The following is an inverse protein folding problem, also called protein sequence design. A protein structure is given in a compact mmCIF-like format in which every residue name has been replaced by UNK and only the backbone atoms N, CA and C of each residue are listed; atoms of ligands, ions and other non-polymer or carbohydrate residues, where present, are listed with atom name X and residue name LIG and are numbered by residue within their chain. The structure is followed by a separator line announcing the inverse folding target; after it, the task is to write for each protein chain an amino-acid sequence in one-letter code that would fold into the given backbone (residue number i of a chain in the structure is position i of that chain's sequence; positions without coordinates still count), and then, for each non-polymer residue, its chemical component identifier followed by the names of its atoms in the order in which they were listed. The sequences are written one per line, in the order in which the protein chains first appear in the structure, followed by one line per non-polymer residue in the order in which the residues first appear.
data_IF_592623275824
#
_entry.id   IF_592623275824
#
_cell.length_a   1.000
_cell.length_b   1.000
_cell.length_c   1.000
_cell.angle_alpha   90.00
_cell.angle_beta   90.00
_cell.angle_gamma   90.00
#
_symmetry.space_group_name_H-M   'P 1'
#
loop_
_entity.id
_entity.type
_entity.pdbx_description
1 polymer ?
#
# COMPACT_ATOMS: atom_id res chain seq x y z
N UNK A 1 -0.40 12.80 6.63
CA UNK A 1 0.24 11.31 7.15
C UNK A 1 -0.19 10.51 6.81
N UNK A 2 -0.02 9.49 5.93
CA UNK A 2 -0.59 8.49 5.09
C UNK A 2 -0.96 6.83 6.05
N UNK A 3 -2.64 6.93 6.31
CA UNK A 3 -2.53 5.08 6.88
C UNK A 3 -1.62 3.78 6.38
N UNK A 4 -1.58 3.50 7.51
CA UNK A 4 0.34 2.55 7.08
C UNK A 4 -0.48 1.36 6.37
N UNK A 5 -1.56 1.43 5.59
CA UNK A 5 -2.11 0.56 4.53
C UNK A 5 -1.37 0.82 3.35
N UNK A 6 -0.28 0.21 3.17
CA UNK A 6 0.11 -0.12 1.88
C UNK A 6 -0.45 -0.67 1.00
N UNK A 7 -1.32 0.24 0.41
CA UNK A 7 -1.89 -0.17 -0.70
C UNK A 7 -1.09 -0.21 -2.23
N UNK A 8 -0.47 -0.92 -2.11
CA UNK A 8 -0.62 -1.67 -3.74
C UNK A 8 -1.56 -0.60 -4.50
N UNK A 9 -1.49 0.19 -4.61
CA UNK A 9 -1.86 1.14 -5.81
C UNK A 9 -1.14 0.52 -7.03
N UNK A 10 -1.99 -0.54 -7.45
CA UNK A 10 -1.34 -0.27 -9.18
C UNK A 10 -1.65 0.95 -9.80
N UNK A 11 -0.82 1.41 -9.61
CA UNK A 11 -0.44 2.33 -11.20
C UNK A 11 -0.28 1.78 -12.48
N UNK A 12 -1.24 1.58 -12.74
CA UNK A 12 -1.55 0.30 -14.10
C UNK A 12 -0.48 1.27 -15.29
N UNK A 13 0.54 1.91 -14.82
CA UNK A 13 1.66 3.09 -15.55
C UNK A 13 3.07 1.40 -14.84
N UNK A 14 3.06 0.20 -15.46
CA UNK A 14 4.27 -0.49 -15.07
C UNK A 14 4.70 0.20 -16.51
N UNK A 15 5.33 0.91 -16.89
CA UNK A 15 6.21 1.62 -17.51
C UNK A 15 6.05 1.21 -19.08
N UNK A 16 5.12 1.84 -19.48
CA UNK A 16 5.17 2.63 -21.05
C UNK A 16 6.74 3.83 -20.33
N UNK A 17 7.60 3.68 -20.78
CA UNK A 17 8.74 4.75 -20.71
C UNK A 17 8.17 5.63 -21.24
N UNK A 18 7.70 7.21 -20.28
CA UNK A 18 6.74 8.27 -21.02
C UNK A 18 7.77 8.76 -22.29
N UNK A 19 7.23 9.31 -23.11
CA UNK A 19 8.26 9.77 -24.68
C UNK A 19 8.31 10.92 -24.19
N UNK A 20 7.39 11.89 -23.25
CA UNK A 20 7.46 12.94 -22.95
C UNK A 20 7.46 13.10 -21.08
N UNK A 21 7.96 14.36 -20.62
CA UNK A 21 7.31 15.02 -18.90
C UNK A 21 6.04 14.74 -19.02
N UNK A 22 4.69 14.10 -18.28
CA UNK A 22 3.94 14.14 -17.67
C UNK A 22 3.50 14.59 -16.71
N UNK A 23 2.79 15.61 -16.46
CA UNK A 23 2.44 16.26 -14.82
C UNK A 23 0.91 15.25 -14.77
N UNK A 24 0.59 14.21 -14.35
CA UNK A 24 -0.56 13.94 -13.25
C UNK A 24 -1.11 14.57 -12.00
N UNK A 25 -2.51 15.46 -12.08
CA UNK A 25 -2.69 15.58 -11.21
C UNK A 25 -4.58 14.76 -10.85
N UNK A 26 -4.29 14.66 -9.30
CA UNK A 26 -5.73 13.94 -9.25
C UNK A 26 -6.04 13.87 -7.68
N UNK A 27 -7.31 13.62 -7.40
CA UNK A 27 -8.17 13.59 -6.17
C UNK A 27 -9.19 13.29 -6.07
N UNK A 28 -9.39 12.28 -4.83
CA UNK A 28 -10.59 11.29 -4.42
C UNK A 28 -10.58 11.00 -2.65
N UNK A 29 -10.73 9.73 -2.76
CA UNK A 29 -11.30 9.45 -1.74
C UNK A 29 -11.35 7.61 -1.48
N UNK A 30 -10.07 7.22 0.06
CA UNK A 30 -10.20 6.10 0.02
C UNK A 30 -10.92 5.70 1.35
N UNK A 31 -11.54 4.11 1.43
CA UNK A 31 -12.15 3.70 2.55
C UNK A 31 -10.94 2.63 2.86
N UNK A 32 -10.53 2.58 4.39
CA UNK A 32 -9.57 1.40 4.14
C UNK A 32 -9.55 1.03 6.07
N UNK A 33 -9.21 0.26 6.66
CA UNK A 33 -9.03 0.05 8.06
C UNK A 33 -8.39 1.28 8.48
N UNK A 34 -8.40 1.10 9.81
CA UNK A 34 -7.94 2.06 10.56
C UNK A 34 -6.31 1.75 10.83
N UNK A 35 -6.59 0.07 11.16
CA UNK A 35 -5.04 -0.38 10.94
C UNK A 35 -5.25 -1.67 10.33
N UNK A 36 -4.17 -2.53 10.24
CA UNK A 36 -4.04 -4.32 10.37
C UNK A 36 -4.69 -4.50 10.97
N UNK A 37 -5.98 -5.54 10.85
CA UNK A 37 -7.01 -6.00 11.88
C UNK A 37 -7.74 -5.65 12.89
N UNK A 38 -7.98 -4.23 11.97
CA UNK A 38 -9.32 -3.20 12.68
C UNK A 38 -10.85 -3.61 12.73
N UNK A 39 -11.52 -3.72 12.85
CA UNK A 39 -12.99 -3.91 12.75
C UNK A 39 -13.25 -2.36 12.29
N UNK A 40 -12.78 -1.19 12.33
CA UNK A 40 -13.40 0.31 12.28
C UNK A 40 -12.86 0.72 10.98
N UNK A 41 -13.34 0.82 9.86
CA UNK A 41 -12.96 1.97 8.82
C UNK A 41 -12.57 3.02 9.04
N UNK A 42 -12.10 4.00 7.60
CA UNK A 42 -12.01 5.41 7.82
C UNK A 42 -11.81 5.36 6.43
N UNK A 43 -12.09 6.97 6.40
CA UNK A 43 -12.05 7.54 5.29
C UNK A 43 -10.73 8.73 5.15
N UNK A 44 -10.19 8.35 3.61
CA UNK A 44 -9.25 9.39 3.77
C UNK A 44 -8.95 10.40 2.41
N UNK A 45 -8.49 11.25 2.32
CA UNK A 45 -8.38 11.99 1.13
C UNK A 45 -7.38 11.39 -0.21
N UNK A 46 -7.17 11.07 -1.01
CA UNK A 46 -6.76 11.06 -2.08
C UNK A 46 -5.80 11.97 -2.54
N UNK A 47 -4.44 12.62 -2.39
CA UNK A 47 -4.05 13.65 -3.30
C UNK A 47 -2.45 13.46 -4.56
N UNK A 48 -3.61 13.20 -5.70
CA UNK A 48 -2.43 12.19 -6.49
C UNK A 48 -1.74 13.43 -7.35
N UNK A 49 -0.45 13.65 -7.07
CA UNK A 49 0.52 14.13 -7.95
C UNK A 49 1.94 13.87 -8.31
N UNK A 50 1.62 13.23 -9.67
CA UNK A 50 3.02 12.26 -9.99
C UNK A 50 3.39 12.98 -11.53
N UNK A 51 4.80 13.17 -11.04
CA UNK A 51 5.22 13.81 -12.39
C UNK A 51 5.76 12.68 -13.32
N UNK A 52 5.90 12.35 -14.02
CA UNK A 52 6.81 11.11 -14.60
C UNK A 52 7.57 11.65 -15.70
N UNK A 53 9.22 11.65 -15.54
CA UNK A 53 9.97 12.29 -16.72
C UNK A 53 10.29 10.79 -17.27
N UNK A 54 10.89 11.76 -18.96
CA UNK A 54 11.12 10.62 -20.17
C UNK A 54 12.14 9.39 -19.86
N UNK A 55 13.31 10.05 -18.88
CA UNK A 55 14.07 9.44 -18.79
C UNK A 55 14.02 8.52 -17.51
N UNK A 56 12.64 8.12 -16.91
CA UNK A 56 12.39 7.03 -15.96
C UNK A 56 12.33 7.52 -14.65
N UNK A 57 13.04 8.92 -14.34
CA UNK A 57 12.74 9.51 -13.06
C UNK A 57 11.51 10.25 -12.45
N UNK A 58 10.97 9.80 -11.72
CA UNK A 58 9.74 10.64 -10.86
C UNK A 58 9.63 10.93 -9.59
N UNK A 59 8.91 11.89 -9.39
CA UNK A 59 8.09 12.36 -8.03
C UNK A 59 6.56 12.48 -8.37
N UNK A 60 6.23 11.57 -6.75
CA UNK A 60 5.03 10.66 -6.53
C UNK A 60 4.44 11.11 -5.09
N UNK A 61 3.37 11.90 -5.17
CA UNK A 61 2.86 11.79 -3.45
C UNK A 61 2.28 10.28 -3.56
N UNK A 62 2.48 9.20 -4.38
CA UNK A 62 2.12 8.17 -3.83
C UNK A 62 2.85 6.99 -3.72
N UNK A 63 3.87 6.96 -5.11
CA UNK A 63 5.00 6.06 -5.28
C UNK A 63 6.09 6.47 -4.40
N UNK A 64 6.25 7.97 -4.34
CA UNK A 64 7.48 8.38 -3.30
C UNK A 64 8.45 9.37 -4.74
N UNK A 65 9.59 9.31 -3.99
CA UNK A 65 10.69 9.96 -5.02
C UNK A 65 11.45 8.65 -5.89
N UNK A 66 11.69 8.72 -7.02
CA UNK A 66 12.21 7.29 -7.81
C UNK A 66 12.11 7.20 -9.14
N UNK A 67 12.64 6.18 -9.57
CA UNK A 67 13.20 5.58 -11.28
C UNK A 67 12.80 4.54 -11.15
N UNK A 68 12.20 4.32 -12.48
CA UNK A 68 11.57 3.32 -13.10
C UNK A 68 11.92 3.06 -14.59
N UNK A 69 12.84 2.00 -14.79
CA UNK A 69 12.59 1.37 -16.35
C UNK A 69 12.07 -0.02 -16.73
N UNK A 70 12.02 -0.26 -18.07
CA UNK A 70 11.56 -1.58 -18.44
C UNK A 70 12.67 -2.27 -19.42
N UNK A 71 12.81 -3.57 -19.52
CA UNK A 71 13.49 -4.27 -19.96
C UNK A 71 13.31 -5.09 -20.70
N UNK A 72 12.64 -5.41 -22.33
CA UNK A 72 11.69 -5.70 -22.87
C UNK A 72 10.73 -6.38 -22.25
N UNK A 73 10.72 -7.71 -21.31
CA UNK A 73 8.85 -8.13 -20.56
C UNK A 73 9.22 -7.67 -18.78
N UNK A 74 10.43 -7.31 -18.76
CA UNK A 74 10.89 -7.19 -17.23
C UNK A 74 10.46 -5.33 -17.18
N UNK A 75 10.31 -5.02 -15.63
CA UNK A 75 9.99 -3.39 -15.53
C UNK A 75 10.76 -4.28 -13.16
N UNK A 76 11.82 -2.83 -13.53
CA UNK A 76 12.61 -2.37 -12.42
C UNK A 76 12.12 -1.05 -11.88
N UNK A 77 11.79 -0.78 -10.58
CA UNK A 77 11.67 0.09 -10.14
C UNK A 77 12.49 0.44 -8.52
N UNK A 78 12.49 1.59 -8.63
CA UNK A 78 13.27 2.02 -7.13
C UNK A 78 13.00 3.33 -6.49
N UNK A 79 12.43 3.40 -5.50
CA UNK A 79 11.70 4.80 -4.65
C UNK A 79 12.03 4.77 -3.38
N UNK A 80 12.47 6.66 -2.88
CA UNK A 80 12.33 6.89 -1.67
C UNK A 80 10.93 7.30 -1.09
N UNK A 81 10.33 6.83 -0.18
CA UNK A 81 8.85 6.74 0.07
C UNK A 81 8.75 7.02 1.70
N UNK A 82 7.74 7.11 2.18
CA UNK A 82 7.53 7.04 3.84
C UNK A 82 6.38 6.02 4.03
N UNK A 83 6.92 5.49 5.11
CA UNK A 83 5.38 4.70 5.79
C UNK A 83 5.05 5.62 6.51
N UNK A 84 3.92 5.80 7.43
CA UNK A 84 2.93 6.46 7.82
C UNK A 84 3.31 6.09 9.26
N UNK A 85 3.09 7.13 10.20
CA UNK A 85 2.62 6.68 11.68
C UNK A 85 1.83 5.47 12.18
N UNK A 86 1.80 5.09 13.12
CA UNK A 86 0.38 5.06 13.59
C UNK A 86 0.30 5.38 15.28
N UNK A 87 -0.47 5.90 15.79
CA UNK A 87 -0.64 6.58 17.33
C UNK A 87 -1.70 5.31 17.94
N UNK A 88 -1.13 5.34 19.50
CA UNK A 88 -1.67 4.80 20.09
C UNK A 88 -3.31 4.84 20.15
N UNK A 89 -3.97 6.04 20.41
CA UNK A 89 -4.80 6.76 20.29
C UNK A 89 -5.87 7.41 19.19
N UNK A 90 -7.34 7.49 19.33
CA UNK A 90 -7.83 7.91 18.63
C UNK A 90 -7.18 9.25 17.84
N UNK A 91 -6.55 9.49 16.94
CA UNK A 91 -6.20 11.47 16.78
C UNK A 91 -6.64 11.94 15.35
N UNK A 92 -7.38 12.70 15.02
CA UNK A 92 -7.39 12.85 14.01
C UNK A 92 -6.38 13.54 13.36
N UNK A 93 -6.14 13.96 11.76
CA UNK A 93 -5.48 14.60 11.18
C UNK A 93 -6.11 14.68 10.18
N UNK A 94 -5.31 15.08 8.82
CA UNK A 94 -5.69 15.83 7.72
C UNK A 94 -6.02 14.87 6.75
N UNK A 95 -5.68 13.47 6.69
CA UNK A 95 -5.62 12.71 6.00
C UNK A 95 -6.39 11.32 6.50
N UNK A 96 -7.54 11.67 8.02
CA UNK A 96 -8.00 10.72 8.64
C UNK A 96 -7.55 10.71 9.44
N UNK A 97 -7.84 9.19 10.60
CA UNK A 97 -7.17 9.08 12.19
C UNK A 97 -6.02 8.35 12.11
N UNK A 98 -5.19 9.05 13.07
CA UNK A 98 -3.94 8.17 12.75
C UNK A 98 -3.84 6.77 13.84
N UNK A 99 -4.87 6.39 14.53
CA UNK A 99 -4.98 5.39 15.71
C UNK A 99 -6.18 5.32 15.67
N UNK A 100 -6.57 4.19 16.92
CA UNK A 100 -7.83 3.62 17.16
C UNK A 100 -7.77 3.49 18.66
N UNK A 101 -8.88 3.45 19.59
CA UNK A 101 -8.97 3.09 21.19
C UNK A 101 -8.34 1.63 21.44
N UNK A 102 -8.60 0.96 20.27
CA UNK A 102 -8.56 -0.58 20.31
C UNK A 102 -6.73 -0.32 20.06
N UNK A 103 -5.48 0.60 20.21
CA UNK A 103 -4.53 0.31 20.07
C UNK A 103 -4.08 1.15 21.64
N UNK A 104 -4.63 1.52 22.56
CA UNK A 104 -4.48 1.81 23.34
C UNK A 104 -3.35 0.86 24.14
N UNK A 105 -2.22 1.76 24.92
CA UNK A 105 -1.11 0.77 25.67
C UNK A 105 -0.37 0.74 24.68
N UNK A 106 -0.07 0.52 23.48
CA UNK A 106 0.52 -0.26 22.59
C UNK A 106 1.47 0.89 21.84
N UNK A 107 1.61 1.78 22.67
CA UNK A 107 2.84 2.84 22.71
C UNK A 107 2.14 2.96 20.47
N UNK A 108 3.17 4.66 20.11
CA UNK A 108 3.13 5.13 18.93
C UNK A 108 4.47 4.56 18.04
N UNK A 109 3.95 4.10 16.41
CA UNK A 109 4.73 3.76 15.71
C UNK A 109 5.32 5.10 14.81
N UNK A 110 6.38 5.53 15.33
CA UNK A 110 7.31 6.85 14.20
C UNK A 110 6.78 6.50 12.55
N UNK A 111 6.53 7.33 11.90
CA UNK A 111 6.52 7.45 10.66
C UNK A 111 8.32 7.48 9.87
N UNK A 112 8.72 6.53 9.04
CA UNK A 112 9.88 5.99 8.73
C UNK A 112 9.72 6.66 6.68
N UNK A 113 11.12 7.16 7.04
CA UNK A 113 11.43 7.32 5.56
C UNK A 113 11.85 5.69 4.81
N UNK A 114 11.52 5.60 3.52
CA UNK A 114 11.56 3.96 3.11
C UNK A 114 12.33 3.91 1.62
N UNK A 115 12.68 2.69 1.85
CA UNK A 115 13.70 2.51 0.39
C UNK A 115 12.49 1.16 -0.03
N UNK A 116 12.00 1.52 -1.56
CA UNK A 116 10.91 0.86 -1.59
C UNK A 116 11.41 0.04 -3.14
N UNK A 117 11.38 -1.28 -3.86
CA UNK A 117 12.11 -1.86 -4.31
C UNK A 117 11.16 -2.98 -5.09
N UNK A 118 10.60 -2.46 -6.63
CA UNK A 118 9.94 -3.23 -6.94
C UNK A 118 10.78 -3.82 -8.27
N UNK A 119 10.26 -5.17 -9.15
CA UNK A 119 10.90 -5.80 -10.20
C UNK A 119 8.76 -6.31 -10.67
N UNK A 120 8.72 -6.28 -11.62
CA UNK A 120 7.60 -7.36 -12.38
C UNK A 120 8.12 -7.49 -13.87
N UNK A 121 7.58 -8.53 -14.18
CA UNK A 121 7.57 -9.23 -15.30
C UNK A 121 6.48 -9.96 -16.11
N UNK A 122 6.16 -9.54 -17.42
CA UNK A 122 5.36 -10.13 -18.54
C UNK A 122 5.15 -11.47 -18.80
N UNK A 123 4.23 -12.03 -18.51
CA UNK A 123 4.18 -13.21 -19.02
C UNK A 123 3.93 -13.44 -20.29
N UNK A 124 2.68 -12.60 -20.36
CA UNK A 124 1.81 -12.57 -21.61
C UNK A 124 1.12 -11.12 -21.91
N UNK A 125 0.69 -10.59 -22.64
CA UNK A 125 -0.02 -9.44 -22.83
C UNK A 125 -1.65 -9.79 -21.70
N UNK A 126 -1.27 -8.59 -20.76
CA UNK A 126 -2.53 -8.76 -20.17
C UNK A 126 -1.97 -9.60 -18.38
N UNK A 127 -0.98 -10.21 -18.48
CA UNK A 127 -0.74 -10.97 -16.94
C UNK A 127 0.97 -11.27 -16.54
N UNK A 128 0.68 -10.83 -15.50
CA UNK A 128 2.22 -10.02 -14.71
C UNK A 128 2.09 -10.57 -13.71
N UNK A 129 3.51 -10.93 -13.12
CA UNK A 129 3.94 -11.02 -12.33
C UNK A 129 4.78 -9.57 -11.35
N UNK A 130 4.79 -9.72 -10.31
CA UNK A 130 5.43 -8.68 -9.38
C UNK A 130 6.05 -9.16 -7.89
N UNK A 131 7.71 -8.38 -7.52
CA UNK A 131 7.93 -8.42 -6.33
C UNK A 131 8.17 -7.21 -5.92
N UNK A 132 8.09 -6.86 -4.46
CA UNK A 132 8.31 -6.17 -3.91
C UNK A 132 9.10 -5.73 -2.81
N UNK A 133 9.37 -5.02 -2.49
CA UNK A 133 10.51 -4.98 -0.94
C UNK A 133 10.23 -3.34 -0.29
N UNK A 134 10.22 -3.51 0.90
CA UNK A 134 10.04 -2.00 1.80
C UNK A 134 11.04 -2.12 2.66
N UNK A 135 11.70 -1.01 3.02
CA UNK A 135 13.07 -0.83 3.74
C UNK A 135 13.08 0.25 4.35
N UNK A 136 13.11 0.46 5.63
CA UNK A 136 12.60 1.49 6.49
C UNK A 136 14.37 2.40 6.68
N UNK A 137 14.43 3.01 6.30
CA UNK A 137 15.79 4.11 6.44
C UNK A 137 15.86 4.44 7.61
N UNK A 138 14.64 5.29 8.35
CA UNK A 138 14.76 6.47 9.19
C UNK A 138 14.60 5.08 10.66
N UNK A 139 13.39 4.82 10.74
CA UNK A 139 12.90 3.75 11.60
C UNK A 139 12.98 2.77 11.58
N UNK A 140 14.00 2.05 11.77
CA UNK A 140 14.79 0.70 11.16
C UNK A 140 14.18 -0.58 11.95
N UNK A 141 13.36 0.03 13.28
CA UNK A 141 12.99 -1.28 14.03
C UNK A 141 11.28 -0.83 13.62
N UNK A 142 10.36 -0.24 12.10
CA UNK A 142 9.92 -0.80 11.90
C UNK A 142 9.64 -1.74 11.16
N UNK A 143 10.53 -2.50 10.62
CA UNK A 143 10.78 -3.62 10.47
C UNK A 143 10.55 -3.71 8.73
N UNK A 144 11.06 -4.94 8.07
CA UNK A 144 10.77 -4.96 6.57
C UNK A 144 9.72 -5.79 6.05
N UNK A 145 9.58 -5.20 5.02
CA UNK A 145 8.49 -5.90 4.50
C UNK A 145 8.93 -6.67 2.93
N UNK A 146 8.53 -7.23 2.18
CA UNK A 146 8.58 -8.08 0.32
C UNK A 146 7.15 -8.41 0.51
N UNK A 147 6.27 -8.53 -0.81
CA UNK A 147 5.07 -8.61 -1.33
C UNK A 147 5.28 -9.82 -2.86
N UNK A 148 4.81 -11.02 -3.12
CA UNK A 148 4.54 -11.44 -4.25
C UNK A 148 3.50 -11.02 -4.82
N UNK A 149 3.20 -10.71 -6.26
CA UNK A 149 1.80 -10.15 -6.86
C UNK A 149 1.40 -10.96 -7.91
N UNK A 150 0.55 -11.17 -8.51
CA UNK A 150 -0.12 -11.61 -9.68
C UNK A 150 -1.00 -10.71 -10.06
N UNK A 151 -0.79 -10.09 -11.39
CA UNK A 151 -2.13 -9.55 -11.72
C UNK A 151 -1.93 -9.86 -13.32
N UNK A 152 -4.11 -9.37 -13.48
CA UNK A 152 -4.59 -9.93 -15.10
C UNK A 152 -5.34 -8.89 -15.38
N UNK A 153 -5.07 -8.38 -16.46
CA UNK A 153 -6.38 -7.84 -16.91
C UNK A 153 -7.16 -8.65 -17.97
N UNK A 154 -8.64 -7.98 -17.02
CA UNK A 154 -9.38 -8.93 -17.30
C UNK A 154 -10.78 -8.31 -18.44
N UNK A 155 -10.60 -7.13 -18.74
CA UNK A 155 -11.19 -5.99 -19.73
C UNK A 155 -10.63 -5.09 -19.87
N UNK A 156 -10.21 -4.23 -20.97
CA UNK A 156 -9.56 -3.69 -22.14
C UNK A 156 -10.22 -3.14 -23.47
N UNK A 157 -10.91 -1.92 -23.31
CA UNK A 157 -11.34 -1.29 -24.64
C UNK A 157 -10.71 0.03 -24.93
N UNK A 158 -11.39 0.56 -25.84
CA UNK A 158 -11.01 2.15 -25.64
C UNK A 158 -10.55 2.96 -24.69
N UNK A 159 -12.25 2.83 -23.74
CA UNK A 159 -12.46 3.58 -22.44
C UNK A 159 -11.97 2.86 -21.19
N UNK A 160 -12.38 1.39 -20.92
CA UNK A 160 -12.27 0.71 -19.67
C UNK A 160 -11.10 -0.30 -19.95
N UNK A 161 -10.93 0.11 -18.48
CA UNK A 161 -9.38 -0.93 -18.41
C UNK A 161 -9.77 -1.47 -16.86
N UNK A 162 -9.93 -2.96 -16.87
CA UNK A 162 -10.24 -3.41 -15.44
C UNK A 162 -9.13 -4.82 -15.47
N UNK A 163 -8.55 -4.66 -14.09
CA UNK A 163 -7.01 -5.19 -13.79
C UNK A 163 -7.68 -6.26 -12.36
N UNK A 164 -7.53 -7.42 -12.53
CA UNK A 164 -7.15 -7.73 -10.85
C UNK A 164 -6.39 -8.15 -10.54
N UNK A 165 -5.87 -8.16 -9.09
CA UNK A 165 -4.66 -8.98 -8.65
C UNK A 165 -4.62 -8.92 -7.42
N UNK A 166 -3.72 -10.30 -7.43
CA UNK A 166 -3.88 -11.50 -5.96
C UNK A 166 -2.19 -10.74 -5.21
N UNK A 167 -2.16 -10.80 -3.98
CA UNK A 167 -0.75 -10.48 -3.24
C UNK A 167 -0.81 -11.22 -2.60
N UNK A 168 0.74 -11.60 -1.47
CA UNK A 168 0.87 -12.04 -0.70
C UNK A 168 2.52 -11.28 0.39
N UNK A 169 2.03 -11.06 1.01
CA UNK A 169 3.00 -9.90 1.74
C UNK A 169 3.86 -10.73 3.16
N UNK A 170 5.14 -10.78 3.15
CA UNK A 170 5.88 -11.28 4.08
C UNK A 170 6.56 -10.31 4.88
N UNK A 171 7.15 -10.68 6.18
CA UNK A 171 7.40 -9.50 7.18
C UNK A 171 8.63 -10.44 7.64
N UNK A 172 9.32 -9.40 8.16
CA UNK A 172 10.51 -10.13 9.21
C UNK A 172 9.78 -9.84 10.55
N UNK A 173 10.86 -9.89 11.06
CA UNK A 173 10.26 -10.17 12.70
C UNK A 173 9.97 -8.48 13.79
N UNK A 174 11.07 -7.96 13.16
CA UNK A 174 10.86 -6.40 13.67
C UNK A 174 9.57 -6.13 12.98
N UNK A 175 9.09 -6.37 11.93
CA UNK A 175 7.83 -5.68 11.97
C UNK A 175 6.40 -5.99 11.91
N UNK A 176 6.56 -7.62 12.54
CA UNK A 176 6.00 -8.49 13.00
C UNK A 176 5.55 -8.32 14.30
N UNK A 177 6.80 -8.40 15.51
CA UNK A 177 6.36 -7.71 16.64
C UNK A 177 6.00 -6.18 16.15
N UNK A 178 5.93 -5.00 15.86
CA UNK A 178 6.31 -3.99 15.82
C UNK A 178 4.28 -3.62 15.31
N UNK A 179 4.00 -4.37 14.48
CA UNK A 179 2.65 -3.94 13.56
C UNK A 179 1.59 -4.89 14.20
N UNK A 180 1.95 -6.24 14.42
CA UNK A 180 1.10 -7.54 15.51
C UNK A 180 1.50 -8.10 16.49
N UNK A 181 2.52 -7.78 17.45
CA UNK A 181 3.04 -7.94 18.45
C UNK A 181 2.32 -7.35 19.87
N UNK A 182 2.44 -7.78 20.97
CA UNK A 182 2.47 -7.26 21.94
C UNK A 182 3.71 -7.67 23.10
N UNK A 183 3.75 -6.80 23.15
CA UNK A 183 5.28 -6.58 24.49
C UNK A 183 4.69 -6.99 25.64
N UNK A 184 5.94 -7.04 26.74
CA UNK A 184 5.71 -7.85 28.50
C UNK A 184 4.75 -6.02 29.01
N UNK A 185 5.60 -4.88 28.65
CA UNK A 185 5.34 -3.87 28.98
C UNK A 185 4.01 -3.33 28.31
N UNK A 186 3.77 -3.46 27.43
CA UNK A 186 2.59 -3.28 26.41
C UNK A 186 1.66 -4.12 26.94
N UNK A 187 1.33 -5.56 27.39
CA UNK A 187 0.24 -6.52 28.24
C UNK A 187 0.04 -5.60 29.40
N UNK A 188 0.94 -5.40 30.09
CA UNK A 188 0.60 -4.45 31.46
C UNK A 188 0.07 -3.56 31.05
N UNK A 189 0.16 -2.25 30.58
CA UNK A 189 -0.40 -1.37 30.18
C UNK A 189 -1.50 -1.25 29.66
N UNK A 190 -1.54 -2.27 28.51
CA UNK A 190 -3.12 -2.52 27.95
C UNK A 190 -4.49 -3.64 28.50
N UNK A 191 -3.92 -4.34 29.31
CA UNK A 191 -4.27 -6.23 29.83
C UNK A 191 -4.46 -6.94 28.52
N UNK A 192 -3.76 -6.47 27.11
CA UNK A 192 -4.01 -7.57 26.58
C UNK A 192 -2.42 -8.54 26.46
N UNK A 193 -3.15 -9.49 26.01
CA UNK A 193 -2.11 -10.55 26.10
C UNK A 193 -0.79 -11.00 25.49
N UNK A 194 0.21 -10.99 26.42
CA UNK A 194 2.01 -10.75 25.72
C UNK A 194 1.91 -11.77 24.19
N UNK A 195 2.38 -11.16 23.26
CA UNK A 195 2.36 -11.97 21.84
C UNK A 195 3.51 -11.55 21.40
N UNK A 196 4.22 -12.26 20.43
CA UNK A 196 5.68 -12.17 20.31
C UNK A 196 5.58 -13.55 18.19
N UNK A 197 5.37 -12.74 17.75
CA UNK A 197 5.05 -13.20 16.79
C UNK A 197 6.63 -13.65 15.91
N UNK A 198 6.48 -14.42 15.22
CA UNK A 198 7.39 -14.98 14.17
C UNK A 198 7.37 -14.12 12.88
N UNK A 199 8.65 -14.20 11.99
CA UNK A 199 8.73 -13.32 10.79
C UNK A 199 7.81 -14.54 9.85
N UNK A 200 7.42 -14.25 8.58
CA UNK A 200 7.14 -15.34 7.68
C UNK A 200 5.88 -13.87 6.95
N UNK A 201 4.86 -14.87 6.01
CA UNK A 201 3.46 -14.40 5.47
C UNK A 201 2.59 -13.84 6.37
N UNK A 202 2.12 -12.62 6.52
CA UNK A 202 0.84 -11.99 7.05
C UNK A 202 0.05 -11.63 6.61
N UNK A 203 0.28 -11.59 5.05
CA UNK A 203 -1.41 -11.27 4.61
C UNK A 203 -1.33 -11.35 3.11
N UNK A 204 -2.72 -11.68 3.00
CA UNK A 204 -3.12 -12.08 1.40
C UNK A 204 -3.78 -10.82 1.18
N UNK A 205 -4.05 -10.12 -0.41
CA UNK A 205 -4.77 -9.29 -0.78
C UNK A 205 -5.10 -9.66 -1.99
N UNK A 206 -6.47 -9.24 -2.53
CA UNK A 206 -7.25 -9.17 -3.34
C UNK A 206 -7.67 -8.23 -3.79
N UNK A 207 -6.92 -7.17 -5.20
CA UNK A 207 -7.48 -6.00 -5.84
C UNK A 207 -8.46 -6.15 -7.08
N UNK A 208 -9.20 -5.55 -7.31
CA UNK A 208 -9.93 -4.80 -8.99
C UNK A 208 -9.87 -3.38 -8.98
N UNK A 209 -8.54 -3.52 -10.10
CA UNK A 209 -9.04 -1.65 -10.29
C UNK A 209 -9.58 -1.84 -11.33
N UNK A 210 -10.77 -0.53 -11.89
CA UNK A 210 -10.82 -0.08 -12.56
C UNK A 210 -10.71 1.08 -13.53
N UNK A 211 -10.26 1.14 -14.61
CA UNK A 211 -9.54 3.28 -15.19
C UNK A 211 -10.90 3.26 -15.96
N UNK A 212 -11.46 4.26 -16.24
CA UNK A 212 -12.21 4.95 -17.26
C UNK A 212 -11.73 6.09 -17.70
N UNK A 213 -11.11 6.15 -19.07
CA UNK A 213 -10.60 7.35 -19.48
C UNK A 213 -11.90 7.65 -20.37
N UNK A 214 -12.30 9.31 -19.65
CA UNK A 214 -13.01 9.90 -20.07
C UNK A 214 -13.17 10.86 -21.55
N UNK A 215 -11.59 11.45 -21.09
CA UNK A 215 -11.03 12.09 -22.38
C UNK A 215 -9.82 11.83 -22.52
N UNK A 216 -8.64 12.75 -23.46
CA UNK A 216 -7.64 12.34 -23.74
C UNK A 216 -6.79 12.61 -22.70
N UNK A 217 -7.29 13.40 -21.52
CA UNK A 217 -6.73 14.11 -20.51
C UNK A 217 -7.25 13.65 -19.08
N UNK A 218 -8.82 13.42 -18.99
CA UNK A 218 -9.42 12.93 -17.92
C UNK A 218 -9.63 11.31 -17.61
N UNK A 219 -9.21 10.91 -16.60
CA UNK A 219 -9.35 9.39 -16.12
C UNK A 219 -10.02 9.44 -14.93
N UNK A 220 -10.97 8.62 -14.42
CA UNK A 220 -11.67 7.98 -13.20
C UNK A 220 -10.65 6.74 -12.72
N UNK A 221 -10.42 6.14 -11.65
CA UNK A 221 -9.78 5.17 -11.22
C UNK A 221 -10.83 4.94 -10.29
N UNK A 222 -11.60 3.86 -10.21
CA UNK A 222 -12.05 3.13 -8.81
C UNK A 222 -11.39 1.59 -8.60
N UNK A 223 -11.41 1.91 -7.58
CA UNK A 223 -10.65 0.08 -6.73
C UNK A 223 -11.79 -0.26 -5.97
N UNK A 224 -11.07 -1.36 -5.39
CA UNK A 224 -12.39 -2.55 -4.35
C UNK A 224 -11.37 -3.34 -4.00
N UNK A 225 -11.30 -3.82 -2.78
CA UNK A 225 -10.13 -4.94 -2.33
C UNK A 225 -10.72 -5.77 -1.15
N UNK A 226 -9.75 -6.38 -0.29
CA UNK A 226 -9.80 -6.88 0.69
C UNK A 226 -8.40 -7.33 1.05
N UNK A 227 -7.82 -6.76 2.09
CA UNK A 227 -6.75 -7.61 2.82
C UNK A 227 -7.05 -8.62 3.80
N UNK A 228 -6.69 -9.71 3.81
CA UNK A 228 -6.38 -10.88 5.00
C UNK A 228 -5.30 -11.45 5.80
N UNK A 229 -5.36 -11.24 6.96
CA UNK A 229 -4.26 -11.57 7.89
C UNK A 229 -4.23 -13.25 7.91
N UNK A 230 -2.98 -13.17 7.44
CA UNK A 230 -3.17 -14.48 7.78
C UNK A 230 -1.33 -14.86 8.71
N UNK A 231 -1.83 -17.04 9.57
CA UNK A 231 -0.75 -16.69 10.29
C UNK A 231 -0.66 -15.84 11.42
N UNK A 232 0.53 -15.18 12.21
CA UNK A 232 0.64 -14.55 13.29
C UNK A 232 0.32 -13.35 13.25
N UNK A 233 0.19 -13.20 11.79
CA UNK A 233 -0.52 -11.44 12.13
C UNK A 233 -2.25 -11.60 12.57
N UNK A 234 -2.66 -12.72 11.92
CA UNK A 234 -4.20 -13.55 12.37
C UNK A 234 -4.77 -13.50 13.68
N UNK A 235 -3.51 -14.20 14.22
CA UNK A 235 -3.79 -14.83 15.73
C UNK A 235 -3.13 -13.07 16.70
N UNK A 236 -2.89 -12.03 16.11
CA UNK A 236 -2.35 -11.19 16.86
C UNK A 236 -3.96 -10.66 18.14
N UNK A 237 -3.38 -10.33 19.63
CA UNK A 237 -4.46 -9.99 20.14
C UNK A 237 -5.15 -8.72 19.65
N UNK A 238 -3.78 -7.53 18.73
CA UNK A 238 -5.03 -6.26 18.19
C UNK A 238 -5.75 -6.98 16.67
N UNK A 239 -5.44 -7.86 16.03
CA UNK A 239 -6.36 -8.64 15.33
C UNK A 239 -8.05 -8.60 15.86
N UNK A 240 -9.01 -7.97 15.34
CA UNK A 240 -10.13 -7.96 16.00
C UNK A 240 -11.03 -8.44 14.51
N UNK A 241 -10.65 -7.84 13.44
CA UNK A 241 -11.41 -8.53 12.16
C UNK A 241 -9.60 -8.85 11.21
N UNK A 242 -9.81 -9.93 10.62
CA UNK A 242 -8.52 -10.78 9.99
C UNK A 242 -8.89 -10.21 8.60
N UNK A 243 -10.53 -10.68 7.34
CA UNK A 243 -10.22 -9.91 6.53
C UNK A 243 -11.41 -8.71 6.25
N UNK A 244 -10.28 -7.60 6.14
CA UNK A 244 -11.34 -6.48 5.88
C UNK A 244 -11.33 -5.25 4.41
N UNK A 245 -12.44 -5.28 3.84
CA UNK A 245 -12.38 -4.87 2.64
C UNK A 245 -11.59 -3.11 2.49
N UNK A 246 -11.44 -2.67 1.54
CA UNK A 246 -10.73 -1.76 1.10
C UNK A 246 -11.42 -0.69 -0.23
N UNK A 247 -11.68 0.48 -0.20
CA UNK A 247 -12.20 1.08 -1.56
C UNK A 247 -11.07 2.28 -1.99
N UNK A 248 -11.82 2.29 -3.31
CA UNK A 248 -10.83 3.89 -3.50
C UNK A 248 -11.80 4.55 -4.79
N UNK A 249 -12.10 5.94 -5.19
CA UNK A 249 -12.07 6.20 -5.89
C UNK A 249 -11.55 7.60 -6.11
N UNK A 250 -10.97 8.22 -7.60
CA UNK A 250 -10.43 9.13 -7.77
C UNK A 250 -10.39 9.41 -9.15
N UNK A 251 -10.19 11.05 -9.66
CA UNK A 251 -10.39 11.30 -10.76
C UNK A 251 -8.69 12.25 -10.87
N UNK A 252 -8.23 11.84 -11.91
CA UNK A 252 -7.24 12.29 -12.62
C UNK A 252 -6.84 13.16 -14.09
N UNK A 253 -6.46 14.24 -13.95
CA UNK A 253 -6.33 15.07 -15.31
C UNK A 253 -4.32 14.99 -15.44
N UNK A 254 -4.40 14.29 -16.88
CA UNK A 254 -3.21 14.30 -17.20
C UNK A 254 -2.77 15.68 -18.12
N UNK A 255 -1.42 16.44 -18.06
CA UNK A 255 -0.83 17.59 -18.70
C UNK A 255 0.22 16.93 -19.65
#
# INVERSE_FOLDING_TARGET
MKPSIMFALLAASFAAQAQENTLTLGGGLAAAPRYAGSKEMQLAPIVAIDYQMANGFYASTMRGLGFGTALGNMSLDAALGVRGERKEKNESGFAGNRGSKELRGMGDIKASATANLRAGYSITPGLMVGATASLPLSQRQNGKTAGLEVTGIVHQDDSDKIAISLGANLADKKYMQTYHGVSALQALRSGRKQFTPDAGLYEAVLNIAWQHKVDERWSVTGMLGSSTLLREAARSPLTLRSTAPTAAVYASYRY
#
